data_IF_976418247529
#
_entry.id   IF_976418247529
#
_cell.length_a   1.000
_cell.length_b   1.000
_cell.length_c   1.000
_cell.angle_alpha   90.00
_cell.angle_beta   90.00
_cell.angle_gamma   90.00
#
_symmetry.space_group_name_H-M   'P 1'
#
loop_
_entity.id
_entity.type
_entity.pdbx_description
1 polymer ?
#
# COMPACT_ATOMS: atom_id res chain seq x y z
N UNK A 1 -34.09 69.65 4.52
CA UNK A 1 -33.85 69.95 2.72
C UNK A 1 -32.45 69.40 2.90
N UNK A 2 -32.24 68.00 2.24
CA UNK A 2 -31.39 67.02 2.24
C UNK A 2 -31.45 66.64 1.05
N UNK A 3 -29.92 66.91 0.20
CA UNK A 3 -29.44 66.43 -0.92
C UNK A 3 -28.39 65.45 -0.60
N UNK A 4 -29.25 64.24 -1.79
CA UNK A 4 -28.39 62.91 -1.61
C UNK A 4 -27.81 62.86 -2.93
N UNK A 5 -26.40 63.09 -3.13
CA UNK A 5 -25.66 62.85 -4.50
C UNK A 5 -24.73 61.90 -4.30
N UNK A 6 -25.41 60.84 -5.45
CA UNK A 6 -25.32 59.77 -5.58
C UNK A 6 -23.95 59.77 -6.49
N UNK A 7 -22.73 58.68 -5.70
CA UNK A 7 -21.24 58.76 -6.29
C UNK A 7 -21.09 57.42 -7.08
N UNK A 8 -21.68 57.44 -7.95
CA UNK A 8 -21.27 56.41 -9.02
C UNK A 8 -19.53 55.88 -9.01
N UNK A 9 -19.14 54.74 -8.65
CA UNK A 9 -17.38 54.39 -8.01
C UNK A 9 -17.97 53.60 -9.97
N UNK A 10 -17.28 54.20 -10.58
CA UNK A 10 -16.78 52.68 -12.28
C UNK A 10 -15.51 52.25 -11.90
N UNK A 11 -15.97 51.31 -11.82
CA UNK A 11 -14.63 50.40 -11.80
C UNK A 11 -14.23 49.60 -13.15
N UNK A 12 -13.05 50.49 -13.40
CA UNK A 12 -12.17 50.06 -14.75
C UNK A 12 -11.99 48.99 -14.22
N UNK A 13 -12.16 47.43 -15.90
CA UNK A 13 -11.78 46.41 -15.85
C UNK A 13 -10.39 46.70 -16.46
N UNK A 14 -9.30 46.24 -15.36
CA UNK A 14 -8.20 46.02 -15.62
C UNK A 14 -8.04 44.73 -16.08
N UNK A 15 -7.56 44.39 -17.41
CA UNK A 15 -7.74 43.09 -18.16
C UNK A 15 -5.95 42.67 -17.26
N UNK A 16 -5.85 41.36 -16.85
CA UNK A 16 -4.54 41.13 -16.25
C UNK A 16 -3.10 40.85 -17.66
N UNK A 17 -2.29 41.77 -17.16
CA UNK A 17 -1.05 41.17 -18.33
C UNK A 17 -0.76 40.07 -18.21
N UNK A 18 0.54 39.40 -19.18
CA UNK A 18 0.90 38.12 -19.18
C UNK A 18 1.87 38.13 -17.54
N UNK A 19 2.26 39.26 -17.67
CA UNK A 19 3.52 39.19 -16.36
C UNK A 19 3.06 38.57 -15.24
N UNK A 20 1.35 39.07 -14.86
CA UNK A 20 0.76 38.66 -13.25
C UNK A 20 0.60 37.90 -13.42
N UNK A 21 0.76 36.94 -13.86
CA UNK A 21 0.77 35.25 -14.01
C UNK A 21 1.82 34.43 -13.45
N UNK A 22 3.01 35.05 -13.28
CA UNK A 22 3.85 34.78 -12.60
C UNK A 22 3.89 34.38 -11.52
N UNK A 23 3.22 34.94 -10.42
CA UNK A 23 3.14 34.34 -8.58
C UNK A 23 1.76 33.51 -8.25
N UNK A 24 1.48 32.84 -9.31
CA UNK A 24 0.11 32.23 -8.66
C UNK A 24 0.60 31.08 -8.45
N UNK A 25 1.94 30.19 -9.04
CA UNK A 25 2.06 28.97 -8.99
C UNK A 25 3.96 29.04 -7.81
N UNK A 26 3.38 28.54 -6.83
CA UNK A 26 3.82 27.41 -5.73
C UNK A 26 3.26 27.20 -4.62
N UNK A 27 2.15 26.90 -4.43
CA UNK A 27 1.72 26.74 -3.16
C UNK A 27 0.73 24.96 -3.09
N UNK A 28 0.98 24.07 -4.11
CA UNK A 28 0.18 22.86 -4.45
C UNK A 28 1.37 21.84 -4.38
N UNK A 29 2.41 21.76 -3.77
CA UNK A 29 3.85 20.74 -3.79
C UNK A 29 4.23 19.89 -2.06
N UNK A 30 3.40 20.55 -1.06
CA UNK A 30 3.86 20.60 0.48
C UNK A 30 2.78 19.48 0.84
N UNK A 31 2.75 18.40 0.72
CA UNK A 31 2.32 17.38 1.17
C UNK A 31 2.48 16.02 0.93
N UNK A 32 3.16 15.59 0.29
CA UNK A 32 3.16 13.84 -0.08
C UNK A 32 4.55 13.27 0.53
N UNK A 33 3.96 12.70 1.83
CA UNK A 33 5.58 12.19 2.60
C UNK A 33 5.88 10.79 1.52
N UNK A 34 6.35 11.43 0.53
CA UNK A 34 6.54 10.17 -0.15
C UNK A 34 8.16 9.38 0.25
N UNK A 35 7.67 8.20 0.68
CA UNK A 35 8.31 7.07 1.28
C UNK A 35 9.43 6.97 -0.12
N UNK A 36 10.88 6.46 0.53
CA UNK A 36 12.17 6.85 -0.56
C UNK A 36 11.72 5.90 -1.70
N UNK A 37 12.54 6.21 -2.94
CA UNK A 37 12.59 5.15 -4.34
C UNK A 37 13.65 3.92 -3.63
N UNK A 38 12.97 2.63 -4.17
CA UNK A 38 13.92 1.68 -3.13
C UNK A 38 15.29 1.63 -4.48
N UNK A 39 16.23 1.47 -3.37
CA UNK A 39 17.88 0.95 -3.96
C UNK A 39 17.50 -0.45 -4.32
N UNK A 40 18.31 -0.32 -5.80
CA UNK A 40 18.83 -1.64 -6.32
C UNK A 40 19.87 -2.22 -5.37
N UNK A 41 19.59 -3.21 -4.99
CA UNK A 41 20.29 -4.21 -3.57
C UNK A 41 19.45 -5.71 -3.65
N UNK A 42 20.72 -6.22 -3.03
CA UNK A 42 20.01 -7.86 -2.19
C UNK A 42 19.57 -7.83 -0.93
N UNK A 43 18.41 -8.86 -0.41
CA UNK A 43 18.24 -8.57 1.01
C UNK A 43 18.61 -9.83 1.62
N UNK A 44 19.73 -10.28 2.43
CA UNK A 44 19.39 -11.35 2.79
C UNK A 44 18.52 -11.60 3.57
N UNK A 45 17.98 -13.17 3.96
CA UNK A 45 17.10 -13.30 4.75
C UNK A 45 17.45 -13.47 5.97
N UNK A 46 18.31 -13.83 6.25
CA UNK A 46 19.03 -13.97 7.63
C UNK A 46 19.26 -12.72 8.67
N UNK A 47 19.43 -11.60 7.86
CA UNK A 47 19.75 -10.30 7.75
C UNK A 47 18.21 -9.21 8.32
N UNK A 48 17.53 -10.09 7.54
CA UNK A 48 15.68 -9.13 7.69
C UNK A 48 15.14 -9.29 9.09
N UNK A 49 14.89 -8.20 10.12
CA UNK A 49 14.26 -8.19 11.42
C UNK A 49 13.35 -8.82 11.55
N UNK A 50 13.04 -9.74 12.92
CA UNK A 50 12.26 -10.72 12.94
C UNK A 50 11.68 -10.02 13.46
N UNK A 51 10.14 -9.72 13.22
CA UNK A 51 8.65 -9.63 14.38
C UNK A 51 8.03 -11.05 14.57
N UNK A 52 8.02 -11.26 15.70
CA UNK A 52 7.27 -12.74 16.31
C UNK A 52 5.88 -12.36 17.18
N UNK A 53 5.10 -12.78 16.45
CA UNK A 53 3.71 -12.61 17.52
C UNK A 53 3.79 -14.55 18.95
N UNK A 54 4.06 -13.79 19.49
CA UNK A 54 4.37 -14.70 21.00
C UNK A 54 2.82 -15.35 21.45
N UNK A 55 1.96 -14.69 20.83
CA UNK A 55 0.43 -15.73 21.43
C UNK A 55 0.50 -16.59 20.22
N UNK A 56 0.35 -16.60 18.97
CA UNK A 56 0.27 -17.59 17.57
C UNK A 56 1.36 -17.87 17.20
N UNK A 57 3.24 -17.83 17.17
CA UNK A 57 4.27 -18.55 17.29
C UNK A 57 4.36 -17.73 15.42
N UNK A 58 3.38 -16.97 15.00
CA UNK A 58 4.03 -16.43 13.32
C UNK A 58 4.98 -15.36 13.65
N UNK A 59 5.61 -15.70 12.33
CA UNK A 59 6.88 -14.44 12.36
C UNK A 59 6.50 -13.77 11.22
N UNK A 60 6.84 -12.79 11.29
CA UNK A 60 7.30 -11.46 10.06
C UNK A 60 8.28 -10.96 9.97
N UNK A 61 8.96 -10.91 8.52
CA UNK A 61 9.98 -10.01 8.66
C UNK A 61 9.94 -8.79 7.28
N UNK A 62 9.90 -7.88 7.16
CA UNK A 62 10.06 -6.58 6.31
C UNK A 62 11.29 -7.03 5.85
N UNK A 63 10.82 -6.73 4.26
CA UNK A 63 11.92 -7.50 3.08
C UNK A 63 12.47 -5.46 2.39
N UNK A 64 11.26 -4.73 1.96
CA UNK A 64 11.40 -3.10 1.54
C UNK A 64 9.56 -2.78 1.53
N UNK A 65 9.51 -1.49 1.84
CA UNK A 65 8.69 -0.48 1.80
C UNK A 65 9.13 0.36 0.91
N UNK A 66 8.68 1.30 0.28
CA UNK A 66 8.78 2.59 -0.59
C UNK A 66 8.27 2.51 -1.98
N UNK A 67 8.57 3.17 -2.82
CA UNK A 67 8.47 3.38 -4.11
C UNK A 67 9.54 2.61 -5.04
N UNK A 68 9.16 2.39 -6.38
CA UNK A 68 9.53 1.84 -7.89
C UNK A 68 10.83 3.28 -8.20
N UNK A 69 11.60 3.19 -8.73
CA UNK A 69 11.82 4.48 -9.97
C UNK A 69 10.78 4.44 -10.78
N UNK A 70 9.50 3.72 -11.06
CA UNK A 70 8.50 4.99 -12.19
C UNK A 70 7.40 5.32 -11.22
N UNK A 71 7.92 5.19 -9.96
CA UNK A 71 6.87 5.78 -9.00
C UNK A 71 5.38 5.11 -8.42
N UNK A 72 5.70 3.45 -8.85
CA UNK A 72 4.49 2.79 -8.11
C UNK A 72 4.62 2.36 -6.23
N UNK A 73 4.31 2.65 -5.69
CA UNK A 73 4.13 2.30 -4.39
C UNK A 73 4.39 0.74 -4.47
N UNK A 74 5.13 -0.10 -3.45
CA UNK A 74 5.55 -1.18 -3.58
C UNK A 74 5.80 -1.57 -1.78
N UNK A 75 5.20 -2.95 -1.59
CA UNK A 75 5.93 -2.93 -0.34
C UNK A 75 6.62 -4.63 -0.50
N UNK A 76 7.35 -5.16 0.31
CA UNK A 76 7.18 -6.78 0.11
C UNK A 76 7.77 -7.51 1.92
N UNK A 77 6.99 -7.77 2.41
CA UNK A 77 7.18 -8.62 3.81
C UNK A 77 7.50 -10.35 3.46
N UNK A 78 7.83 -11.29 4.11
CA UNK A 78 7.87 -12.63 4.15
C UNK A 78 7.30 -13.04 5.35
N UNK A 79 6.30 -14.06 5.86
CA UNK A 79 5.17 -14.61 6.70
C UNK A 79 5.94 -15.93 6.75
N UNK A 80 5.51 -16.25 7.91
CA UNK A 80 5.75 -17.49 8.41
C UNK A 80 4.31 -18.20 9.06
N UNK A 81 3.89 -18.85 8.70
CA UNK A 81 2.31 -18.83 9.95
C UNK A 81 2.83 -20.87 10.20
N UNK A 82 2.67 -20.33 11.87
CA UNK A 82 2.02 -21.63 12.39
C UNK A 82 0.99 -22.59 11.90
N UNK A 83 1.01 -24.02 11.91
CA UNK A 83 -0.10 -24.95 11.76
C UNK A 83 -0.98 -24.51 12.39
N UNK A 84 -2.26 -24.26 11.22
CA UNK A 84 -3.52 -23.79 12.01
C UNK A 84 -3.71 -22.35 12.43
N UNK A 85 -2.88 -21.33 11.97
CA UNK A 85 -2.96 -19.99 11.80
C UNK A 85 -2.98 -19.08 10.66
N UNK A 86 -3.39 -18.23 10.81
CA UNK A 86 -3.77 -17.29 10.40
C UNK A 86 -2.59 -15.64 10.61
N UNK A 87 -2.42 -14.87 9.74
CA UNK A 87 -2.07 -13.70 9.79
C UNK A 87 -2.51 -12.82 10.30
N UNK A 88 -4.30 -12.54 10.16
CA UNK A 88 -5.46 -11.71 10.90
C UNK A 88 -6.51 -12.35 10.26
N UNK A 89 -7.59 -11.84 10.42
CA UNK A 89 -8.61 -12.02 9.72
C UNK A 89 -9.25 -11.71 8.69
N UNK A 90 -9.98 -12.24 7.87
CA UNK A 90 -10.38 -11.89 6.34
C UNK A 90 -10.59 -10.56 6.25
N UNK A 91 -9.77 -9.45 5.50
CA UNK A 91 -10.15 -7.92 5.60
C UNK A 91 -9.77 -7.45 3.52
N UNK A 92 -10.20 -6.29 3.08
CA UNK A 92 -9.80 -5.78 1.85
C UNK A 92 -9.07 -4.26 2.26
N UNK A 93 -8.35 -3.74 1.22
CA UNK A 93 -7.54 -3.13 0.79
C UNK A 93 -7.62 -2.69 -0.38
N UNK A 94 -7.14 -1.09 -0.36
CA UNK A 94 -6.94 -0.66 -2.06
C UNK A 94 -6.26 -0.94 -2.72
N UNK A 95 -4.59 -1.43 -1.69
CA UNK A 95 -3.64 -1.66 -2.91
C UNK A 95 -3.80 -3.32 -3.59
N UNK A 96 -3.38 -4.27 -4.22
CA UNK A 96 -3.10 -5.09 -4.66
C UNK A 96 -2.16 -5.96 -4.29
N UNK A 97 -2.49 -7.67 -3.98
CA UNK A 97 -1.45 -8.59 -3.37
C UNK A 97 -1.10 -9.97 -4.24
N UNK A 98 0.30 -10.35 -3.95
CA UNK A 98 0.55 -11.20 -5.19
C UNK A 98 1.33 -11.92 -3.65
N UNK A 99 0.60 -13.54 -3.42
CA UNK A 99 1.32 -13.97 -2.19
C UNK A 99 2.24 -15.62 -3.19
N UNK A 100 3.56 -15.49 -3.02
CA UNK A 100 4.26 -16.53 -3.19
C UNK A 100 4.45 -17.61 -2.42
N UNK A 101 4.14 -18.45 -2.21
CA UNK A 101 4.40 -20.06 -1.44
C UNK A 101 5.32 -20.48 -1.51
N UNK A 102 6.60 -20.62 -0.53
CA UNK A 102 7.46 -21.29 -0.87
C UNK A 102 7.48 -22.45 0.02
N UNK A 103 7.04 -22.52 1.00
CA UNK A 103 7.06 -23.86 2.21
C UNK A 103 5.35 -23.75 2.63
N UNK A 104 5.08 -25.01 2.93
CA UNK A 104 4.02 -25.61 3.73
C UNK A 104 2.91 -25.51 2.84
N UNK A 105 1.57 -25.29 3.56
CA UNK A 105 0.32 -25.24 2.10
C UNK A 105 -0.57 -24.24 3.06
N UNK A 106 -0.98 -23.62 2.27
CA UNK A 106 -2.22 -22.66 2.51
C UNK A 106 -3.37 -22.78 1.76
N UNK A 107 -4.68 -22.50 2.41
CA UNK A 107 -6.44 -22.05 2.58
C UNK A 107 -5.94 -21.21 1.98
N UNK A 108 -6.16 -20.23 0.87
CA UNK A 108 -6.24 -19.25 0.02
C UNK A 108 -7.80 -18.91 0.07
N UNK A 109 -8.41 -18.05 0.69
CA UNK A 109 -10.11 -17.55 0.39
C UNK A 109 -10.07 -15.87 -0.14
N UNK A 110 -10.46 -15.88 -1.41
CA UNK A 110 -10.57 -14.67 -1.78
C UNK A 110 -12.33 -14.89 -2.61
N UNK A 111 -13.16 -13.57 -2.04
CA UNK A 111 -14.61 -13.60 -1.99
C UNK A 111 -14.95 -14.74 -1.32
N UNK A 112 -16.02 -15.56 -1.91
CA UNK A 112 -16.20 -16.53 -1.46
C UNK A 112 -15.91 -18.01 -1.87
N UNK A 113 -14.14 -18.07 -2.45
CA UNK A 113 -13.82 -19.46 -3.45
C UNK A 113 -12.76 -19.40 -2.27
N UNK A 114 -12.72 -20.73 -1.85
CA UNK A 114 -11.28 -21.17 -1.31
C UNK A 114 -10.85 -21.80 -2.14
N UNK A 115 -9.17 -21.93 -2.11
CA UNK A 115 -8.04 -22.82 -2.99
C UNK A 115 -6.94 -23.39 -1.90
N UNK A 116 -6.46 -24.38 -1.93
CA UNK A 116 -6.01 -25.23 -1.01
C UNK A 116 -4.40 -24.82 -2.25
N UNK A 117 -3.27 -24.44 -1.86
CA UNK A 117 -2.30 -24.18 -2.49
C UNK A 117 -0.61 -24.46 -1.91
N UNK A 118 0.47 -25.14 -2.79
CA UNK A 118 1.40 -25.73 -1.99
C UNK A 118 2.62 -24.81 -2.61
N UNK A 119 3.65 -25.48 -2.55
CA UNK A 119 5.09 -24.70 -2.53
C UNK A 119 4.81 -24.57 -4.18
N UNK A 120 5.70 -23.34 -4.36
CA UNK A 120 5.81 -22.33 -5.72
C UNK A 120 4.75 -22.03 -6.26
N UNK A 121 3.27 -22.31 -5.64
CA UNK A 121 2.19 -21.36 -6.03
C UNK A 121 2.04 -19.93 -5.82
N UNK A 122 1.28 -19.26 -6.64
CA UNK A 122 1.24 -18.23 -6.98
C UNK A 122 -0.30 -17.45 -6.35
N UNK A 123 -0.80 -17.08 -5.46
CA UNK A 123 -1.83 -16.44 -5.38
C UNK A 123 -1.94 -14.97 -5.55
N UNK A 124 -3.01 -14.47 -6.35
CA UNK A 124 -3.02 -12.98 -6.48
C UNK A 124 -4.80 -12.04 -6.35
N UNK A 125 -4.51 -11.08 -5.55
CA UNK A 125 -5.75 -10.56 -5.15
C UNK A 125 -5.61 -8.94 -5.46
N UNK A 126 -7.34 -9.20 -6.24
CA UNK A 126 -7.09 -7.14 -6.55
C UNK A 126 -7.66 -6.27 -5.35
N UNK A 127 -7.59 -5.68 -5.74
CA UNK A 127 -8.28 -3.90 -4.95
C UNK A 127 -9.76 -4.56 -4.66
N UNK A 128 -9.53 -4.63 -3.16
CA UNK A 128 -10.59 -4.04 -2.46
C UNK A 128 -11.79 -5.73 -2.74
N UNK A 129 -10.93 -6.78 -2.64
CA UNK A 129 -11.60 -8.04 -2.83
C UNK A 129 -11.21 -8.49 -1.06
N UNK A 130 -12.10 -8.79 -0.44
CA UNK A 130 -12.22 -9.73 0.74
C UNK A 130 -11.44 -10.77 0.79
N UNK A 131 -9.89 -11.05 1.37
CA UNK A 131 -9.39 -12.12 1.39
C UNK A 131 -8.83 -12.27 2.65
N UNK A 132 -8.45 -13.89 3.02
CA UNK A 132 -7.89 -14.38 3.84
C UNK A 132 -6.80 -15.65 3.19
N UNK A 133 -5.80 -16.06 4.46
CA UNK A 133 -5.47 -17.51 4.20
C UNK A 133 -4.71 -18.05 5.35
N UNK A 134 -5.01 -18.92 5.42
CA UNK A 134 -4.72 -20.12 6.60
C UNK A 134 -3.57 -21.46 6.52
N UNK A 135 -2.54 -21.71 7.03
CA UNK A 135 -1.95 -22.42 7.26
C UNK A 135 -2.43 -23.95 7.72
N UNK A 136 -3.04 -24.63 6.70
CA UNK A 136 -3.76 -25.54 6.85
C UNK A 136 -2.71 -27.16 6.63
N UNK A 137 -1.56 -27.43 6.60
CA UNK A 137 -0.59 -28.03 6.71
C UNK A 137 -0.47 -28.32 8.22
N UNK A 138 0.62 -29.46 8.03
CA UNK A 138 1.11 -30.22 9.44
C UNK A 138 2.45 -29.15 9.96
N UNK A 139 3.06 -27.91 9.08
CA UNK A 139 4.49 -27.87 9.21
C UNK A 139 3.81 -26.05 8.67
N UNK A 140 4.78 -25.53 9.59
CA UNK A 140 5.31 -23.86 9.40
C UNK A 140 4.96 -23.97 7.76
N UNK A 141 4.17 -22.72 7.51
CA UNK A 141 4.24 -22.42 5.82
C UNK A 141 5.05 -20.42 5.48
N UNK A 142 5.56 -20.87 5.21
CA UNK A 142 6.27 -19.85 4.91
C UNK A 142 5.96 -18.96 3.25
N UNK A 143 5.45 -18.07 3.41
CA UNK A 143 5.30 -17.40 1.81
C UNK A 143 5.64 -15.67 1.86
N UNK A 144 5.58 -15.15 0.82
CA UNK A 144 6.36 -13.81 0.60
C UNK A 144 4.76 -13.29 -0.15
N UNK A 145 4.66 -11.98 0.64
CA UNK A 145 3.69 -11.07 -0.05
C UNK A 145 4.39 -9.97 -0.77
N UNK A 146 4.34 -9.62 -1.72
CA UNK A 146 3.94 -8.21 -2.71
C UNK A 146 2.77 -7.52 -2.57
N UNK A 147 2.68 -6.05 -2.14
CA UNK A 147 1.95 -5.43 -2.14
C UNK A 147 2.20 -4.24 -3.60
N UNK A 148 1.13 -3.80 -4.16
CA UNK A 148 1.49 -3.50 -5.07
C UNK A 148 -0.04 -1.92 -5.03
N UNK A 149 0.81 -0.67 -5.39
CA UNK A 149 -0.73 0.10 -4.97
C UNK A 149 -0.59 0.80 -4.20
N UNK A 150 -1.65 2.15 -4.45
CA UNK A 150 -1.58 3.01 -3.47
C UNK A 150 -2.17 2.57 -1.99
N UNK A 151 -1.23 2.48 -0.65
CA UNK A 151 -2.17 2.39 0.71
C UNK A 151 -3.35 3.70 0.69
N UNK A 152 -4.26 3.54 1.52
CA UNK A 152 -5.11 4.14 1.71
C UNK A 152 -4.67 5.62 2.11
N UNK A 153 -5.27 6.15 1.47
CA UNK A 153 -5.17 8.06 2.04
C UNK A 153 -5.84 8.03 3.14
#
# INVERSE_FOLDING_TARGET
MAYIISGVISLKSMKPTRRDLSFLVPALLAGQSSKPALPSKCYEFTELPVKKDAKTGNESRQVFDGYTHTGCPVDMHITTLAPGMMPHAAHHHVHEEAIFLKEGTLEVTVLDKSTRIGPGSVAYVNSNEEHSWKNVGSVPATYFVLALGHEKT
#
